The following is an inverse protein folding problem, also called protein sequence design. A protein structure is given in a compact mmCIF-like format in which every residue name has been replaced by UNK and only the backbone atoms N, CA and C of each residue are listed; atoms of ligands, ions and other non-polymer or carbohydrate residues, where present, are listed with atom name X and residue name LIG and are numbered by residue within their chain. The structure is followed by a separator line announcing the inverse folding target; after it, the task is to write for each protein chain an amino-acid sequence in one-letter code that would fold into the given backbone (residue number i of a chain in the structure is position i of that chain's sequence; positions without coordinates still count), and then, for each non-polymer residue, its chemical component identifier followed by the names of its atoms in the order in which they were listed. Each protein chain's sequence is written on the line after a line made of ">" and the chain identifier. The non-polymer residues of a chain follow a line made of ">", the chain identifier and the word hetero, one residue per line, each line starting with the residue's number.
data_IF_967364008813
#
_entry.id   IF_967364008813
#
_cell.length_a   1.000
_cell.length_b   1.000
_cell.length_c   1.000
_cell.angle_alpha   90.00
_cell.angle_beta   90.00
_cell.angle_gamma   90.00
#
_symmetry.space_group_name_H-M   'P 1'
#
loop_
_entity.id
_entity.type
_entity.pdbx_description
1 polymer ?
#
# COMPACT_ATOMS: atom_id res chain seq x y z
N UNK A 1 6.88 7.25 -10.65
CA UNK A 1 5.55 7.39 -11.17
C UNK A 1 5.58 6.38 -12.62
N UNK A 2 6.52 6.71 -13.75
CA UNK A 2 6.17 5.88 -15.05
C UNK A 2 5.93 4.67 -14.34
N UNK A 3 6.88 3.78 -13.49
CA UNK A 3 6.76 2.57 -13.17
C UNK A 3 5.99 1.71 -12.79
N UNK A 4 5.02 3.15 -11.61
CA UNK A 4 3.46 2.56 -11.34
C UNK A 4 2.40 2.59 -12.56
N UNK A 5 2.86 3.65 -13.35
CA UNK A 5 1.52 3.96 -14.52
C UNK A 5 1.85 2.47 -15.63
N UNK A 6 3.17 2.42 -15.80
CA UNK A 6 3.29 0.90 -16.30
C UNK A 6 3.31 -0.11 -15.95
N UNK A 7 3.66 -0.66 -14.85
CA UNK A 7 3.01 -1.58 -13.95
C UNK A 7 1.75 -1.58 -13.88
N UNK A 8 0.64 -0.93 -14.24
CA UNK A 8 -0.74 -0.86 -14.45
C UNK A 8 -1.33 -0.28 -12.80
N UNK A 9 -0.85 0.37 -12.06
CA UNK A 9 -1.12 1.55 -10.86
C UNK A 9 -2.02 2.23 -11.78
N UNK A 10 -2.83 3.03 -11.12
CA UNK A 10 -3.59 4.58 -11.80
C UNK A 10 -4.04 5.38 -10.98
N UNK A 11 -3.91 4.71 -9.20
CA UNK A 11 -3.84 5.59 -8.35
C UNK A 11 -2.33 5.64 -7.26
N UNK A 12 -2.31 6.57 -6.89
CA UNK A 12 -1.24 6.48 -5.93
C UNK A 12 -1.45 7.02 -4.30
N UNK A 13 -1.45 6.58 -3.38
CA UNK A 13 -1.74 7.46 -2.13
C UNK A 13 -0.61 7.30 -0.84
N UNK A 14 -0.04 8.22 -0.41
CA UNK A 14 1.24 8.21 0.36
C UNK A 14 1.53 9.82 0.67
N UNK A 15 2.75 10.08 1.24
CA UNK A 15 3.64 11.41 1.45
C UNK A 15 4.71 11.66 1.14
N UNK A 16 5.43 13.02 1.21
CA UNK A 16 6.76 12.72 0.53
C UNK A 16 6.57 14.27 0.00
N UNK A 17 8.08 14.78 0.55
CA UNK A 17 8.20 15.99 -0.36
C UNK A 17 9.67 16.02 -1.34
N UNK A 18 10.11 14.52 -2.30
CA UNK A 18 11.09 14.34 -2.65
C UNK A 18 12.57 14.05 -1.22
N UNK A 19 13.37 13.65 -1.37
CA UNK A 19 14.20 12.70 -1.08
C UNK A 19 15.16 13.57 0.13
N UNK A 20 14.08 14.09 0.56
CA UNK A 20 14.55 14.65 2.00
C UNK A 20 14.42 13.57 3.23
N UNK A 21 15.08 13.20 3.79
CA UNK A 21 15.14 11.90 5.20
C UNK A 21 13.88 11.63 5.79
N UNK A 22 13.37 12.44 6.08
CA UNK A 22 11.63 12.07 6.77
C UNK A 22 11.05 11.54 5.67
N UNK A 23 11.21 12.23 3.86
CA UNK A 23 10.37 11.07 2.59
C UNK A 23 11.10 9.81 2.79
N UNK A 24 12.34 9.94 3.15
CA UNK A 24 13.05 8.57 2.29
C UNK A 24 12.50 7.31 3.73
N UNK A 25 12.18 8.17 4.75
CA UNK A 25 11.39 7.15 6.06
C UNK A 25 10.10 6.80 6.25
N UNK A 26 9.47 7.81 5.88
CA UNK A 26 8.09 8.00 6.27
C UNK A 26 6.92 8.56 5.14
N UNK A 27 6.20 8.05 4.82
CA UNK A 27 4.70 8.57 3.48
C UNK A 27 4.10 9.64 4.25
N UNK A 28 5.10 11.10 4.65
CA UNK A 28 4.31 12.03 5.52
C UNK A 28 5.07 13.05 4.17
N UNK A 29 3.38 14.00 4.04
CA UNK A 29 4.02 15.59 3.84
C UNK A 29 3.67 16.37 5.01
N UNK A 30 4.46 17.10 5.21
CA UNK A 30 4.88 17.36 6.73
C UNK A 30 4.23 18.98 6.60
N UNK A 31 2.50 19.18 6.76
CA UNK A 31 2.44 20.66 7.14
C UNK A 31 1.91 21.42 5.59
N UNK A 32 0.79 22.41 5.82
CA UNK A 32 0.14 22.98 4.64
C UNK A 32 0.84 23.36 3.26
N UNK A 33 2.28 23.92 4.31
CA UNK A 33 2.68 24.40 2.91
C UNK A 33 3.11 23.61 1.84
N UNK A 34 3.79 22.64 2.22
CA UNK A 34 4.32 21.16 1.55
C UNK A 34 3.27 20.26 0.97
N UNK A 35 2.07 19.89 1.75
CA UNK A 35 1.15 19.93 1.04
C UNK A 35 0.68 20.75 -0.23
N UNK A 36 0.16 21.92 0.07
CA UNK A 36 0.18 22.83 -1.06
C UNK A 36 0.95 22.92 -2.54
N UNK A 37 2.15 22.40 -2.08
CA UNK A 37 3.34 22.42 -2.95
C UNK A 37 3.64 20.79 -3.65
N UNK A 38 3.14 19.96 -3.08
CA UNK A 38 3.22 18.63 -3.75
C UNK A 38 1.87 18.72 -4.58
N UNK A 39 0.83 19.10 -4.02
CA UNK A 39 -0.49 18.81 -5.05
C UNK A 39 -0.56 19.69 -5.80
N UNK A 40 0.14 20.94 -6.05
CA UNK A 40 0.50 21.44 -7.49
C UNK A 40 1.39 20.58 -8.32
N UNK A 41 2.28 20.45 -7.74
CA UNK A 41 3.09 19.30 -8.14
C UNK A 41 2.99 17.79 -8.66
N UNK A 42 1.85 17.45 -8.55
CA UNK A 42 0.97 16.33 -8.90
C UNK A 42 0.33 16.86 -9.72
N UNK A 43 -0.55 17.96 -9.91
CA UNK A 43 -1.16 18.40 -11.31
C UNK A 43 -0.70 18.54 -12.58
N UNK A 44 0.34 17.90 -12.56
CA UNK A 44 0.71 17.82 -13.86
C UNK A 44 1.06 16.37 -14.20
N UNK A 45 0.61 15.31 -13.46
CA UNK A 45 0.89 13.60 -13.50
C UNK A 45 -0.26 13.26 -14.06
N UNK A 46 -0.35 11.96 -15.20
CA UNK A 46 -1.32 11.06 -15.34
C UNK A 46 -1.95 10.10 -14.53
N UNK A 47 -2.07 10.57 -13.26
CA UNK A 47 -2.78 9.64 -12.79
C UNK A 47 -3.66 10.18 -11.58
N UNK A 48 -4.18 9.30 -10.33
CA UNK A 48 -5.04 9.81 -9.43
C UNK A 48 -3.94 10.12 -8.27
N UNK A 49 -4.05 11.13 -6.98
CA UNK A 49 -3.14 11.16 -6.62
C UNK A 49 -4.09 11.27 -4.89
N UNK A 50 -3.50 10.74 -3.78
CA UNK A 50 -3.76 11.30 -2.45
C UNK A 50 -2.99 11.39 -1.75
N UNK A 51 -2.79 12.73 -0.98
CA UNK A 51 -1.89 12.93 0.22
C UNK A 51 -2.53 12.62 1.41
N UNK A 52 -0.98 12.02 2.35
CA UNK A 52 -0.92 12.25 3.56
C UNK A 52 0.08 12.80 4.61
N UNK A 53 -0.68 13.29 5.17
CA UNK A 53 -0.45 14.15 6.44
C UNK A 53 0.57 13.72 7.41
N UNK A 54 1.39 14.49 8.63
CA UNK A 54 2.11 13.51 9.30
C UNK A 54 1.08 13.18 10.68
N UNK A 55 0.84 11.89 11.15
CA UNK A 55 -0.18 12.09 12.03
C UNK A 55 0.50 12.21 13.40
N UNK A 56 1.82 12.43 13.51
CA UNK A 56 2.21 12.56 15.12
C UNK A 56 2.41 13.38 15.54
N UNK A 57 1.35 13.75 16.37
CA UNK A 57 1.20 15.37 17.15
C UNK A 57 0.45 14.94 18.36
N UNK A 58 0.84 15.31 19.41
CA UNK A 58 -0.10 15.42 20.91
C UNK A 58 -1.02 15.84 21.57
N UNK A 59 -1.69 16.90 20.36
CA UNK A 59 -2.39 17.96 19.74
C UNK A 59 -3.11 18.09 18.66
N UNK A 60 -4.24 18.21 18.50
CA UNK A 60 -4.94 18.20 17.04
C UNK A 60 -4.83 19.67 16.13
N UNK A 61 -4.55 20.46 16.58
CA UNK A 61 -4.66 21.84 16.01
C UNK A 61 -3.26 21.84 14.55
N UNK A 62 -2.22 21.42 15.03
CA UNK A 62 -1.40 20.84 13.79
C UNK A 62 -1.86 20.02 12.86
N UNK A 63 -2.87 18.59 13.33
CA UNK A 63 -3.37 17.57 11.88
C UNK A 63 -4.62 18.16 11.29
N UNK A 64 -5.22 18.89 12.07
CA UNK A 64 -6.54 20.00 11.72
C UNK A 64 -6.24 20.36 10.23
N UNK A 65 -5.25 21.39 10.62
CA UNK A 65 -4.36 22.28 9.41
C UNK A 65 -4.06 21.70 8.62
N UNK A 66 -3.35 20.35 8.57
CA UNK A 66 -2.64 19.55 7.30
C UNK A 66 -4.23 18.35 6.84
N UNK A 67 -4.96 18.62 7.65
CA UNK A 67 -6.03 17.57 6.88
C UNK A 67 -6.89 18.66 5.77
N UNK A 68 -6.97 20.23 6.33
CA UNK A 68 -7.70 21.41 5.84
C UNK A 68 -6.89 21.88 4.47
N UNK A 69 -5.47 21.12 4.78
CA UNK A 69 -4.68 21.63 3.59
C UNK A 69 -4.41 20.72 2.01
N UNK A 70 -5.61 19.53 2.28
CA UNK A 70 -5.22 18.73 1.24
C UNK A 70 -5.10 17.41 1.68
N UNK A 71 -4.29 17.03 2.88
CA UNK A 71 -4.51 15.83 3.47
C UNK A 71 -5.37 14.69 3.73
N UNK A 72 -5.88 13.50 2.52
CA UNK A 72 -6.60 12.87 2.92
C UNK A 72 -6.58 11.91 3.39
N UNK A 73 -5.22 11.62 4.46
CA UNK A 73 -4.86 10.03 4.69
C UNK A 73 -3.86 11.06 6.02
N UNK A 74 -3.91 10.25 7.40
CA UNK A 74 -2.39 10.48 8.37
C UNK A 74 -1.98 9.50 8.20
N UNK A 75 -0.71 9.50 8.76
CA UNK A 75 0.51 8.35 8.29
C UNK A 75 0.73 8.87 10.19
N UNK A 76 0.91 7.80 11.09
CA UNK A 76 1.45 7.33 12.36
C UNK A 76 3.43 6.09 12.07
N UNK A 77 4.04 7.11 12.35
CA UNK A 77 5.45 6.66 12.04
C UNK A 77 6.29 6.54 13.55
N UNK A 78 7.07 5.66 13.20
CA UNK A 78 7.97 5.50 14.84
C UNK A 78 9.37 6.07 14.58
N UNK A 79 9.15 6.45 13.50
CA UNK A 79 10.58 7.78 13.30
C UNK A 79 10.12 8.84 13.95
N UNK A 80 8.70 9.41 13.96
CA UNK A 80 8.23 10.66 14.50
C UNK A 80 7.59 10.46 15.86
N UNK A 81 7.78 8.87 16.50
CA UNK A 81 7.38 8.49 18.00
C UNK A 81 5.64 8.28 17.34
N UNK A 82 5.13 6.89 17.28
CA UNK A 82 4.16 6.02 17.55
C UNK A 82 3.82 5.97 18.76
N UNK A 83 3.83 7.01 19.27
CA UNK A 83 3.60 6.64 21.02
C UNK A 83 2.03 6.48 21.03
N UNK A 84 1.57 5.82 22.50
CA UNK A 84 0.24 5.69 22.78
C UNK A 84 -0.85 7.34 22.10
N UNK A 85 -0.09 8.34 23.22
CA UNK A 85 -0.95 9.61 22.65
C UNK A 85 -0.99 10.19 21.45
N UNK A 86 0.07 10.16 20.64
CA UNK A 86 -0.16 10.22 19.32
C UNK A 86 -0.92 9.21 18.34
N UNK A 87 -0.96 8.12 18.89
CA UNK A 87 -2.00 7.48 17.98
C UNK A 87 -3.48 7.92 18.50
N UNK A 88 -3.85 8.73 19.72
CA UNK A 88 -5.28 8.61 20.29
C UNK A 88 -5.55 9.74 20.00
N UNK A 89 -4.46 11.02 19.47
CA UNK A 89 -4.93 11.92 18.82
C UNK A 89 -5.13 12.04 17.54
N UNK A 90 -4.34 11.46 16.82
CA UNK A 90 -4.26 11.70 15.49
C UNK A 90 -5.76 10.58 15.07
N UNK A 91 -6.06 9.50 15.96
CA UNK A 91 -7.44 8.85 15.80
C UNK A 91 -8.69 9.73 15.86
N UNK A 92 -8.33 10.44 17.00
CA UNK A 92 -9.54 11.53 17.52
C UNK A 92 -10.16 12.43 15.93
N UNK A 93 -9.08 13.02 15.86
CA UNK A 93 -8.99 13.87 14.76
C UNK A 93 -9.40 13.12 13.09
N UNK A 94 -9.01 12.20 12.94
CA UNK A 94 -9.56 11.52 12.20
C UNK A 94 -10.94 10.86 12.53
N UNK A 95 -11.30 10.48 13.20
CA UNK A 95 -13.14 10.33 13.39
C UNK A 95 -13.64 11.93 13.04
N UNK A 96 -13.15 13.25 13.59
CA UNK A 96 -14.10 14.14 13.25
C UNK A 96 -13.71 14.48 11.73
N UNK A 97 -12.11 14.28 11.41
CA UNK A 97 -12.55 14.77 9.60
C UNK A 97 -12.93 13.63 8.94
N UNK A 98 -12.88 12.66 9.29
CA UNK A 98 -13.65 11.44 7.76
C UNK A 98 -12.02 11.35 7.16
N UNK A 99 -11.11 10.90 7.41
CA UNK A 99 -9.69 10.21 7.14
C UNK A 99 -9.55 9.44 7.28
N UNK A 100 -8.50 8.34 6.46
CA UNK A 100 -8.07 7.30 6.83
C UNK A 100 -6.60 7.42 7.77
N UNK A 101 -6.23 7.20 8.86
CA UNK A 101 -5.10 6.90 9.49
C UNK A 101 -4.43 5.44 9.35
N UNK A 102 -3.59 5.80 8.91
CA UNK A 102 -2.18 4.89 8.12
C UNK A 102 -1.13 4.49 9.55
N UNK A 103 -0.66 3.48 10.07
CA UNK A 103 0.29 3.28 11.28
C UNK A 103 1.33 2.56 11.34
N UNK A 104 2.67 2.88 11.33
CA UNK A 104 4.26 2.16 11.81
C UNK A 104 4.06 2.39 13.27
N UNK A 105 3.92 0.92 13.75
CA UNK A 105 3.94 0.89 15.11
C UNK A 105 5.38 0.88 15.69
N UNK A 106 5.26 1.44 17.15
CA UNK A 106 6.99 1.24 17.62
C UNK A 106 7.55 -0.16 17.79
N UNK A 107 8.20 -0.04 17.25
CA UNK A 107 8.96 -1.24 17.03
C UNK A 107 10.09 -2.09 17.75
N UNK A 108 10.57 -0.69 18.53
CA UNK A 108 11.18 -0.93 19.89
C UNK A 108 10.81 -1.14 20.88
N UNK A 109 9.39 -0.89 20.75
CA UNK A 109 8.42 -1.22 22.19
C UNK A 109 8.63 -0.02 23.25
N UNK A 110 8.96 0.91 22.58
CA UNK A 110 9.97 1.80 23.72
C UNK A 110 8.70 2.61 24.59
N UNK A 111 7.30 2.96 23.94
CA UNK A 111 6.50 3.35 24.79
C UNK A 111 5.42 2.08 25.37
N UNK A 112 5.59 1.01 25.05
CA UNK A 112 4.61 0.32 25.35
C UNK A 112 4.60 -1.28 23.91
N UNK A 113 4.59 -2.28 24.38
CA UNK A 113 4.50 -3.61 23.36
C UNK A 113 2.97 -3.37 22.77
N UNK A 114 2.80 -4.37 21.78
CA UNK A 114 1.66 -4.58 20.51
C UNK A 114 -0.08 -4.40 21.44
N UNK A 115 -0.07 -4.63 22.53
CA UNK A 115 -1.06 -4.74 23.11
C UNK A 115 -1.13 -3.41 23.80
N UNK A 116 -0.29 -2.60 23.84
CA UNK A 116 -0.81 -1.32 24.12
C UNK A 116 -1.34 -0.64 23.18
N UNK A 117 -0.45 -0.52 21.95
CA UNK A 117 -0.63 -0.15 20.87
C UNK A 117 -2.41 0.09 20.56
N UNK A 118 -2.65 -1.45 19.98
CA UNK A 118 -4.41 -2.23 19.96
C UNK A 118 -5.34 -1.15 21.08
N UNK A 119 -4.80 -1.18 22.90
CA UNK A 119 -5.07 -0.78 23.45
C UNK A 119 -5.64 0.71 23.08
N UNK A 120 -4.59 1.39 22.53
CA UNK A 120 -4.92 2.85 22.29
C UNK A 120 -5.26 3.64 20.98
N UNK A 121 -5.63 2.25 20.24
CA UNK A 121 -6.61 2.23 18.99
C UNK A 121 -8.22 2.27 19.91
N UNK A 122 -8.38 1.96 20.86
CA UNK A 122 -9.40 1.80 21.24
C UNK A 122 -10.63 1.61 20.23
N UNK A 123 -10.60 0.19 19.39
CA UNK A 123 -11.46 -0.03 18.31
C UNK A 123 -11.42 0.72 17.41
N UNK A 124 -11.00 1.82 17.16
CA UNK A 124 -11.31 2.79 16.34
C UNK A 124 -10.83 2.44 14.83
N UNK A 125 -11.07 3.22 13.74
CA UNK A 125 -10.51 2.25 12.45
C UNK A 125 -9.40 3.00 11.89
N UNK A 126 -8.14 1.67 11.53
CA UNK A 126 -6.52 2.02 11.47
C UNK A 126 -6.43 0.80 10.22
N UNK A 127 -5.50 1.60 9.29
CA UNK A 127 -4.87 0.97 8.21
C UNK A 127 -3.10 0.59 8.96
N UNK A 128 -3.06 -0.62 9.37
CA UNK A 128 -2.10 -1.33 9.41
C UNK A 128 -1.08 -1.18 8.27
N UNK A 129 0.26 -0.47 7.97
CA UNK A 129 1.09 -1.16 7.09
C UNK A 129 1.97 -2.39 7.48
N UNK A 130 2.85 -2.66 6.32
CA UNK A 130 3.48 -4.30 6.21
C UNK A 130 3.64 -4.79 7.69
N UNK A 131 1.76 -4.99 8.17
CA UNK A 131 1.38 -5.71 9.11
C UNK A 131 2.38 -7.04 9.72
N UNK A 132 3.53 -7.72 8.59
CA UNK A 132 4.11 -8.97 8.90
C UNK A 132 5.60 -8.35 9.93
N UNK A 133 5.47 -7.18 10.09
CA UNK A 133 6.79 -6.19 10.35
C UNK A 133 8.03 -6.52 9.65
N UNK A 134 8.53 -6.55 8.72
CA UNK A 134 9.77 -6.65 8.31
C UNK A 134 9.82 -5.09 7.70
N UNK A 135 8.70 -4.14 7.42
CA UNK A 135 8.79 -2.66 6.93
C UNK A 135 8.54 -1.98 8.13
N UNK A 136 8.43 -2.76 9.37
CA UNK A 136 8.59 -1.90 11.10
C UNK A 136 7.17 -2.28 11.58
N UNK A 137 7.29 -2.23 13.13
CA UNK A 137 6.04 -2.10 14.04
C UNK A 137 6.77 -3.21 14.91
N UNK A 138 5.79 -2.89 16.17
CA UNK A 138 6.48 -4.15 17.75
C UNK A 138 6.80 -5.18 17.26
N UNK A 139 8.23 -5.70 17.60
CA UNK A 139 8.83 -6.62 17.72
C UNK A 139 8.50 -7.74 18.65
N UNK A 140 8.64 -8.97 18.30
CA UNK A 140 7.94 -9.44 17.28
C UNK A 140 6.72 -9.66 16.32
N UNK A 141 5.47 -9.10 17.48
CA UNK A 141 4.44 -9.69 17.52
C UNK A 141 3.49 -8.83 16.54
N UNK A 142 4.02 -8.02 16.06
CA UNK A 142 2.60 -6.90 15.46
C UNK A 142 2.15 -7.61 14.49
N UNK A 143 2.47 -8.74 13.71
CA UNK A 143 1.27 -9.67 13.14
C UNK A 143 -0.14 -9.93 13.88
N UNK A 144 -0.02 -9.86 14.94
CA UNK A 144 -1.06 -9.93 16.08
C UNK A 144 -2.44 -8.86 15.25
N UNK A 145 -2.06 -7.95 15.27
CA UNK A 145 -3.03 -7.13 15.03
C UNK A 145 -3.89 -7.27 13.70
N UNK A 146 -3.42 -7.92 12.60
CA UNK A 146 -4.14 -8.60 11.71
C UNK A 146 -5.78 -9.09 11.91
N UNK A 147 -5.73 -9.66 13.60
CA UNK A 147 -6.71 -10.53 14.10
C UNK A 147 -7.81 -9.86 14.35
N UNK A 148 -7.41 -8.23 14.64
CA UNK A 148 -8.61 -7.13 14.93
C UNK A 148 -9.39 -6.74 14.40
N UNK A 149 -11.07 -6.58 14.73
CA UNK A 149 -11.68 -6.42 13.85
C UNK A 149 -11.91 -5.21 13.02
N UNK A 150 -10.89 -3.90 14.18
CA UNK A 150 -11.29 -2.48 13.01
C UNK A 150 -9.90 -2.45 12.92
N UNK A 151 -9.26 -3.12 12.13
CA UNK A 151 -7.75 -3.03 11.98
C UNK A 151 -7.68 -3.68 10.34
N UNK A 152 -7.57 -2.88 9.72
CA UNK A 152 -7.20 -3.32 8.07
C UNK A 152 -6.09 -3.48 7.90
N UNK A 153 -5.35 -4.63 7.94
CA UNK A 153 -4.13 -5.05 7.64
C UNK A 153 -3.22 -4.73 6.14
N UNK A 154 -2.70 -4.64 5.80
CA UNK A 154 -1.45 -4.38 4.54
C UNK A 154 -0.47 -5.17 4.58
N UNK A 155 0.28 -5.40 4.11
CA UNK A 155 1.84 -5.95 3.59
C UNK A 155 2.35 -5.04 1.96
N UNK A 156 3.50 -4.87 2.24
CA UNK A 156 4.49 -4.04 1.61
C UNK A 156 5.55 -5.06 0.69
N UNK A 157 5.42 -5.18 -0.64
CA UNK A 157 5.79 -6.28 -1.60
C UNK A 157 7.63 -6.80 -1.33
N UNK A 158 8.31 -6.46 -0.62
CA UNK A 158 9.64 -6.70 -0.91
C UNK A 158 9.04 -8.38 -0.47
N UNK A 159 8.64 -8.41 0.78
CA UNK A 159 8.45 -10.06 1.62
C UNK A 159 7.78 -10.40 0.40
N UNK A 160 7.02 -10.40 -0.38
CA UNK A 160 5.88 -10.71 -1.20
C UNK A 160 6.49 -11.58 -2.46
N UNK A 161 6.65 -12.84 -2.64
CA UNK A 161 6.13 -14.44 -1.48
C UNK A 161 7.54 -14.24 -0.67
N UNK A 162 7.76 -15.48 0.44
CA UNK A 162 8.62 -16.32 0.85
C UNK A 162 9.39 -16.53 0.02
N UNK A 163 10.83 -16.14 -0.31
CA UNK A 163 11.57 -17.06 -1.65
C UNK A 163 12.98 -17.06 -0.64
N UNK A 164 13.72 -17.85 -1.07
CA UNK A 164 15.27 -17.94 -0.91
C UNK A 164 16.11 -17.26 -0.67
N UNK A 165 16.00 -15.86 -1.45
CA UNK A 165 16.56 -14.44 -1.07
C UNK A 165 16.04 -13.37 -0.25
N UNK A 166 14.90 -13.92 0.14
CA UNK A 166 13.71 -12.75 0.80
C UNK A 166 14.84 -12.16 2.27
N UNK A 167 15.25 -13.16 2.80
CA UNK A 167 16.37 -12.41 4.20
C UNK A 167 17.37 -11.56 4.12
N UNK A 168 18.21 -12.28 3.37
CA UNK A 168 19.33 -11.41 2.86
C UNK A 168 19.25 -10.37 2.22
N UNK A 169 18.67 -10.12 1.28
CA UNK A 169 18.11 -8.82 0.99
C UNK A 169 17.51 -7.72 1.65
N UNK A 170 16.58 -8.02 2.46
CA UNK A 170 15.95 -7.13 3.78
C UNK A 170 16.92 -7.03 4.74
N UNK A 171 17.82 -7.07 5.01
CA UNK A 171 18.84 -6.90 6.41
C UNK A 171 19.36 -5.77 5.54
N UNK A 172 20.18 -6.07 4.43
CA UNK A 172 21.22 -4.65 4.42
C UNK A 172 19.69 -3.64 3.22
N UNK A 173 18.83 -3.52 2.95
CA UNK A 173 17.57 -2.70 3.27
C UNK A 173 17.14 -1.81 4.02
N UNK A 174 16.68 -2.87 4.90
CA UNK A 174 16.08 -2.19 6.38
C UNK A 174 17.13 -0.72 6.93
N UNK A 175 18.37 -1.40 6.40
CA UNK A 175 20.12 -0.40 7.30
C UNK A 175 20.45 0.57 6.59
N UNK A 176 19.98 0.37 5.13
CA UNK A 176 19.59 1.44 4.59
C UNK A 176 18.59 2.69 4.63
N UNK A 177 17.75 1.99 4.89
CA UNK A 177 15.80 2.52 4.92
C UNK A 177 15.82 3.38 6.27
N UNK A 178 16.46 2.94 7.26
CA UNK A 178 16.42 3.45 8.62
C UNK A 178 17.85 4.45 9.03
N UNK A 179 18.55 4.62 7.91
CA UNK A 179 19.78 5.48 8.46
C UNK A 179 20.57 4.58 9.74
N UNK A 180 20.64 3.06 9.43
CA UNK A 180 21.50 2.51 10.85
C UNK A 180 23.07 2.39 10.02
N UNK A 181 23.98 2.13 11.06
CA UNK A 181 25.42 2.21 11.16
C UNK A 181 25.94 0.54 11.29
N UNK A 182 25.96 -0.49 10.91
CA UNK A 182 27.03 -1.56 10.56
C UNK A 182 27.66 -1.78 11.79
N UNK A 183 28.56 -0.66 12.32
CA UNK A 183 29.14 -0.79 13.32
C UNK A 183 28.78 -0.50 14.30
N UNK A 184 27.62 -0.29 14.97
CA UNK A 184 26.70 -0.20 15.80
C UNK A 184 26.08 -1.63 16.08
N UNK A 185 26.12 -2.24 17.42
CA UNK A 185 26.04 -3.35 17.46
C UNK A 185 24.45 -3.49 17.48
N UNK A 186 23.78 -2.41 18.83
CA UNK A 186 22.42 -2.37 18.49
C UNK A 186 21.71 -1.83 17.17
N UNK A 187 22.23 -1.42 16.20
CA UNK A 187 21.57 -0.86 15.15
C UNK A 187 21.45 -2.60 13.88
N UNK A 188 22.19 -3.55 14.28
CA UNK A 188 22.60 -4.54 13.92
C UNK A 188 21.50 -5.64 14.44
N UNK A 189 21.13 -5.46 15.64
CA UNK A 189 20.43 -6.33 16.70
C UNK A 189 19.33 -6.10 16.15
N UNK A 190 19.07 -4.40 16.41
CA UNK A 190 17.41 -4.09 15.89
C UNK A 190 16.97 -4.80 14.53
N UNK A 191 17.85 -4.62 13.39
CA UNK A 191 17.91 -5.01 11.98
C UNK A 191 17.13 -6.31 12.33
N UNK A 192 17.97 -7.33 12.67
CA UNK A 192 17.79 -8.37 12.78
C UNK A 192 16.78 -9.22 13.77
N UNK A 193 16.36 -8.36 14.43
CA UNK A 193 15.03 -8.36 15.34
C UNK A 193 13.67 -8.24 14.46
N UNK A 194 13.76 -7.13 12.81
CA UNK A 194 12.71 -7.43 12.25
C UNK A 194 12.58 -8.03 10.96
N UNK A 195 13.79 -8.74 10.54
CA UNK A 195 13.71 -9.83 9.67
C UNK A 195 13.82 -11.03 9.80
N UNK A 196 12.21 -11.82 9.99
CA UNK A 196 11.86 -12.83 10.79
C UNK A 196 11.61 -14.01 9.91
N UNK A 197 12.20 -14.87 9.64
CA UNK A 197 12.05 -16.09 8.54
C UNK A 197 10.04 -16.44 8.76
N UNK A 198 10.15 -16.45 9.82
CA UNK A 198 8.42 -17.08 10.54
C UNK A 198 7.37 -16.25 10.04
N UNK A 199 7.73 -15.14 10.28
CA UNK A 199 6.32 -14.05 10.24
C UNK A 199 5.67 -14.29 9.13
N UNK A 200 7.46 -13.88 7.78
CA UNK A 200 7.21 -13.39 6.64
C UNK A 200 6.56 -14.64 6.00
N UNK A 201 6.71 -16.17 6.29
CA UNK A 201 6.30 -17.50 6.04
C UNK A 201 4.86 -16.85 6.49
N UNK A 202 4.27 -16.75 7.57
CA UNK A 202 2.84 -16.76 8.39
C UNK A 202 2.23 -15.64 7.11
N UNK A 203 2.83 -14.70 6.53
CA UNK A 203 2.19 -13.58 5.98
C UNK A 203 1.76 -13.94 4.68
N UNK A 204 2.47 -15.11 3.94
CA UNK A 204 2.10 -15.88 2.83
C UNK A 204 1.09 -16.62 2.94
N UNK A 205 0.72 -17.31 4.19
CA UNK A 205 -0.84 -18.27 4.52
C UNK A 205 -1.60 -17.21 4.51
N UNK A 206 -1.24 -16.16 5.56
CA UNK A 206 -2.58 -15.14 6.16
C UNK A 206 -2.93 -14.21 4.36
N UNK A 207 -2.55 -13.88 3.96
CA UNK A 207 -2.63 -13.34 2.29
C UNK A 207 -3.84 -14.50 1.78
N UNK A 208 -3.55 -16.03 1.86
CA UNK A 208 -4.13 -16.79 0.90
C UNK A 208 -5.70 -17.27 1.98
N UNK A 209 -5.17 -16.86 3.04
CA UNK A 209 -6.48 -16.87 4.20
C UNK A 209 -7.46 -15.77 4.05
N UNK A 210 -7.20 -14.54 3.45
CA UNK A 210 -8.16 -13.55 3.68
C UNK A 210 -8.54 -12.58 4.83
N UNK A 211 -6.88 -13.16 5.80
CA UNK A 211 -6.45 -12.68 6.85
C UNK A 211 -5.95 -10.92 7.01
N UNK A 212 -5.01 -10.83 5.52
CA UNK A 212 -4.12 -9.75 5.21
C UNK A 212 -5.26 -9.38 3.91
N UNK A 213 -5.16 -7.79 4.00
CA UNK A 213 -6.45 -7.57 2.89
C UNK A 213 -5.61 -6.85 1.77
N UNK A 214 -5.15 -6.12 1.59
CA UNK A 214 -4.47 -5.19 1.19
C UNK A 214 -2.73 -5.80 0.88
N UNK A 215 -2.36 -5.18 -0.50
CA UNK A 215 -1.18 -5.17 -0.49
C UNK A 215 -0.56 -3.98 -1.24
N UNK A 216 0.93 -3.05 -1.11
CA UNK A 216 1.13 -2.33 -1.03
C UNK A 216 2.81 -2.12 -1.69
N UNK A 217 3.06 -0.92 -2.11
CA UNK A 217 4.50 -0.78 -2.44
C UNK A 217 5.79 -0.69 -1.45
N UNK A 218 5.30 0.72 -0.98
CA UNK A 218 6.60 1.03 0.00
C UNK A 218 7.76 1.78 -1.00
N UNK A 219 7.20 2.58 -1.80
CA UNK A 219 8.32 2.80 -3.30
C UNK A 219 9.32 3.59 -2.37
N UNK A 220 10.50 3.02 -2.63
CA UNK A 220 11.83 3.44 -2.65
C UNK A 220 11.98 3.84 -0.82
N UNK A 221 11.08 3.00 -0.18
CA UNK A 221 11.63 3.30 1.63
C UNK A 221 11.21 2.01 2.31
N UNK A 222 12.09 0.63 1.37
CA UNK A 222 11.38 -0.38 1.71
C UNK A 222 10.26 -1.48 1.24
N UNK A 223 10.57 -1.01 -0.44
CA UNK A 223 9.53 -1.34 -1.47
C UNK A 223 9.36 -1.05 -2.59
N UNK A 224 8.92 -1.60 -3.84
CA UNK A 224 8.51 -1.00 -5.11
C UNK A 224 7.52 -1.14 -5.82
N UNK A 225 7.61 0.04 -6.33
CA UNK A 225 6.20 0.91 -6.86
C UNK A 225 5.99 0.31 -7.99
N UNK A 226 7.11 -0.80 -8.97
CA UNK A 226 5.81 -1.10 -10.25
C UNK A 226 6.10 -2.76 -9.89
N UNK A 227 5.66 -3.22 -8.70
CA UNK A 227 6.06 -4.93 -8.07
C UNK A 227 4.52 -5.08 -7.41
N UNK A 228 3.88 -4.25 -7.03
CA UNK A 228 2.44 -4.27 -6.37
C UNK A 228 1.93 -5.24 -6.86
N UNK A 229 1.54 -5.13 -8.29
CA UNK A 229 0.33 -6.42 -8.85
C UNK A 229 1.31 -7.76 -9.15
N UNK A 230 2.66 -7.63 -9.64
CA UNK A 230 3.35 -8.76 -9.49
C UNK A 230 3.61 -9.40 -8.65
N UNK A 231 3.80 -9.27 -7.43
CA UNK A 231 3.65 -9.74 -6.22
C UNK A 231 2.58 -10.41 -5.63
N UNK A 232 1.34 -9.56 -5.92
CA UNK A 232 0.37 -10.29 -5.49
C UNK A 232 0.17 -11.94 -6.07
N UNK A 233 0.54 -11.49 -7.83
CA UNK A 233 -0.13 -12.75 -8.59
C UNK A 233 1.40 -13.87 -8.08
N UNK A 234 2.46 -13.49 -7.78
CA UNK A 234 3.30 -14.89 -7.41
C UNK A 234 2.92 -14.90 -6.19
N UNK A 235 2.35 -14.48 -5.56
CA UNK A 235 2.03 -15.15 -3.76
C UNK A 235 1.03 -15.68 -3.56
N UNK A 236 -0.12 -15.45 -4.78
CA UNK A 236 -1.11 -16.06 -5.62
C UNK A 236 -0.94 -18.12 -5.96
N UNK A 237 -0.02 -17.71 -6.86
CA UNK A 237 0.83 -18.83 -7.28
C UNK A 237 1.73 -19.29 -6.18
N UNK A 238 2.54 -19.14 -5.83
CA UNK A 238 2.99 -19.88 -4.67
C UNK A 238 2.22 -20.45 -3.70
N UNK A 239 1.08 -19.88 -2.92
CA UNK A 239 0.06 -20.54 -2.33
C UNK A 239 -0.36 -21.89 -2.90
N UNK A 240 -1.11 -21.74 -4.04
CA UNK A 240 -1.34 -22.49 -4.70
C UNK A 240 -0.71 -23.60 -5.04
N UNK A 241 0.60 -23.92 -5.26
CA UNK A 241 1.73 -25.02 -5.38
C UNK A 241 2.10 -25.07 -4.17
N UNK A 242 1.97 -24.90 -2.95
CA UNK A 242 2.80 -26.06 -2.04
C UNK A 242 1.07 -25.63 -1.02
N UNK A 243 0.16 -25.39 -1.29
CA UNK A 243 -1.49 -25.26 -0.54
C UNK A 243 -2.80 -26.20 -1.32
N UNK A 244 -2.33 -26.14 -2.93
CA UNK A 244 -3.24 -27.06 -3.75
C UNK A 244 -4.11 -25.76 -3.43
N UNK A 245 -5.50 -26.14 -4.11
CA UNK A 245 -6.71 -25.33 -4.68
C UNK A 245 -7.29 -24.90 -3.04
N UNK A 246 -8.13 -24.13 -3.52
CA UNK A 246 -8.68 -23.32 -2.30
C UNK A 246 -9.95 -24.30 -2.33
N UNK A 247 -10.76 -24.77 -0.48
CA UNK A 247 -11.91 -25.64 -0.38
C UNK A 247 -13.11 -25.14 -1.20
N UNK A 248 -13.58 -23.39 -1.34
CA UNK A 248 -13.74 -22.92 -1.97
C UNK A 248 -14.29 -22.74 -3.32
N UNK A 249 -13.34 -23.44 -4.18
CA UNK A 249 -13.51 -22.78 -5.36
C UNK A 249 -14.60 -24.19 -6.14
N UNK A 250 -15.31 -23.78 -7.12
CA UNK A 250 -16.29 -24.64 -8.11
C UNK A 250 -15.65 -24.19 -9.52
N UNK A 251 -15.53 -25.77 -10.26
CA UNK A 251 -15.11 -26.05 -11.77
C UNK A 251 -13.72 -26.05 -11.70
N UNK A 252 -13.12 -26.40 -12.53
CA UNK A 252 -11.83 -26.64 -13.55
C UNK A 252 -11.21 -25.02 -13.28
N UNK A 253 -11.00 -23.95 -12.21
CA UNK A 253 -10.59 -22.73 -12.56
C UNK A 253 -9.81 -22.40 -10.68
N UNK A 254 -9.21 -20.92 -10.49
CA UNK A 254 -8.64 -20.28 -9.00
C UNK A 254 -9.93 -19.42 -8.99
N UNK A 255 -10.49 -19.16 -9.68
CA UNK A 255 -11.43 -18.21 -9.32
C UNK A 255 -11.93 -17.52 -8.33
N UNK A 256 -11.84 -17.91 -7.22
CA UNK A 256 -12.02 -17.74 -5.73
C UNK A 256 -10.65 -16.88 -5.28
N UNK A 257 -9.63 -17.79 -5.35
CA UNK A 257 -8.11 -17.11 -5.17
C UNK A 257 -8.12 -15.96 -6.16
N UNK A 258 -8.28 -15.89 -7.12
CA UNK A 258 -8.31 -14.74 -7.88
C UNK A 258 -8.74 -13.62 -7.76
N UNK A 259 -9.71 -13.84 -7.49
CA UNK A 259 -10.47 -12.52 -7.07
C UNK A 259 -10.34 -12.16 -5.18
N UNK A 260 -9.99 -13.33 -4.90
CA UNK A 260 -9.48 -12.60 -3.15
C UNK A 260 -8.14 -11.61 -3.26
N UNK A 261 -7.53 -12.13 -4.39
CA UNK A 261 -6.05 -11.44 -4.70
C UNK A 261 -6.04 -9.84 -5.20
N UNK A 262 -7.41 -10.16 -6.51
CA UNK A 262 -6.94 -8.81 -7.09
C UNK A 262 -8.10 -7.75 -6.15
N UNK A 263 -8.92 -7.95 -5.43
CA UNK A 263 -9.45 -7.10 -4.51
C UNK A 263 -8.50 -6.53 -3.40
N UNK A 264 -6.85 -7.26 -3.61
CA UNK A 264 -5.86 -6.83 -2.66
C UNK A 264 -4.90 -5.58 -2.83
N UNK A 265 -5.13 -5.21 -4.64
CA UNK A 265 -4.50 -4.29 -5.02
C UNK A 265 -5.83 -2.72 -5.61
N UNK A 266 -6.31 -3.80 -5.85
CA UNK A 266 -8.21 -3.17 -6.55
C UNK A 266 -9.00 -2.12 -5.32
N UNK A 267 -10.13 -3.15 -5.22
CA UNK A 267 -10.97 -2.35 -4.23
C UNK A 267 -11.13 -2.72 -2.67
N UNK A 268 -9.59 -2.91 -2.09
CA UNK A 268 -9.82 -3.22 -0.77
C UNK A 268 -8.88 -1.75 -0.10
N UNK A 269 -7.91 -1.60 -1.26
CA UNK A 269 -7.39 0.07 -0.78
C UNK A 269 -8.15 1.17 -0.91
N UNK A 270 -9.12 0.91 -1.97
CA UNK A 270 -10.04 2.23 -2.78
C UNK A 270 -11.41 1.81 -0.73
N UNK A 271 -11.53 1.62 -0.92
CA UNK A 271 -12.61 1.02 0.43
C UNK A 271 -11.91 2.09 1.65
N UNK A 272 -10.35 1.10 2.41
CA UNK A 272 -9.69 1.62 3.42
C UNK A 272 -9.46 2.98 3.23
N UNK A 273 -9.18 3.89 1.94
CA UNK A 273 -9.05 5.17 1.86
C UNK A 273 -10.13 5.75 1.51
N UNK A 274 -11.68 5.26 1.68
CA UNK A 274 -12.99 6.15 0.84
C UNK A 274 -12.58 6.83 -0.50
N UNK A 275 -12.36 5.67 -1.55
CA UNK A 275 -12.26 5.90 -2.78
C UNK A 275 -13.04 5.24 -3.30
N UNK A 276 -13.75 4.32 -2.76
CA UNK A 276 -14.46 3.26 -3.68
C UNK A 276 -15.37 3.75 -4.37
N UNK A 277 -16.28 4.95 -3.59
CA UNK A 277 -17.14 5.62 -4.93
C UNK A 277 -16.69 5.43 -6.00
N UNK A 278 -15.31 5.68 -6.73
CA UNK A 278 -15.05 6.52 -7.59
C UNK A 278 -13.88 5.68 -8.39
N UNK A 279 -13.20 4.72 -7.91
CA UNK A 279 -11.98 4.20 -8.04
C UNK A 279 -11.62 2.25 -7.70
N UNK A 280 -11.47 1.66 -8.07
CA UNK A 280 -10.96 -0.08 -6.92
C UNK A 280 -12.00 -0.89 -7.94
N UNK A 281 -12.68 -0.96 -8.84
CA UNK A 281 -13.22 -1.88 -9.36
C UNK A 281 -14.01 -1.59 -10.60
N UNK A 282 -14.04 -2.41 -11.58
CA UNK A 282 -14.78 -2.18 -12.96
C UNK A 282 -16.50 -2.28 -12.27
N UNK A 283 -17.11 -1.76 -12.26
CA UNK A 283 -18.51 -1.31 -11.88
C UNK A 283 -18.88 0.08 -12.33
N UNK A 284 -20.23 -0.09 -12.72
CA UNK A 284 -21.15 1.45 -13.37
C UNK A 284 -21.19 2.45 -12.43
N UNK A 285 -20.64 3.78 -12.98
CA UNK A 285 -20.81 4.98 -12.25
C UNK A 285 -19.46 5.22 -11.51
N UNK A 286 -18.34 4.08 -11.81
CA UNK A 286 -16.91 4.42 -11.31
C UNK A 286 -15.88 5.44 -12.13
N UNK A 287 -15.08 5.99 -12.05
CA UNK A 287 -14.22 6.05 -12.96
C UNK A 287 -13.62 4.97 -14.21
N UNK A 288 -13.68 5.58 -15.38
CA UNK A 288 -12.82 4.29 -15.88
C UNK A 288 -11.20 4.42 -16.17
N UNK A 289 -11.10 4.04 -15.15
CA UNK A 289 -9.42 3.82 -14.76
C UNK A 289 -9.24 2.04 -15.01
N UNK A 290 -8.99 1.52 -16.47
CA UNK A 290 -8.88 0.45 -16.95
C UNK A 290 -7.37 -0.16 -17.10
N UNK A 291 -6.48 -0.78 -16.91
CA UNK A 291 -6.25 -1.59 -17.50
C UNK A 291 -6.54 -3.05 -18.23
N UNK A 292 -5.56 -3.05 -19.28
CA UNK A 292 -5.59 -3.61 -20.59
C UNK A 292 -4.77 -4.80 -20.66
N UNK A 293 -4.52 -6.38 -20.28
CA UNK A 293 -3.37 -7.43 -20.95
C UNK A 293 -3.76 -8.29 -21.57
N UNK A 294 -2.59 -8.23 -21.73
CA UNK A 294 -2.55 -9.50 -22.95
C UNK A 294 -2.31 -10.51 -21.87
N UNK A 295 -3.29 -12.14 -21.96
CA UNK A 295 -2.82 -13.09 -21.42
C UNK A 295 -1.30 -13.76 -21.05
N UNK A 296 -0.61 -13.24 -21.99
CA UNK A 296 0.82 -14.12 -21.40
C UNK A 296 1.34 -12.60 -20.63
N UNK A 297 0.84 -11.77 -20.39
CA UNK A 297 1.72 -10.98 -19.77
C UNK A 297 0.96 -10.27 -18.66
N UNK A 298 -0.42 -10.92 -18.46
CA UNK A 298 -1.11 -10.51 -17.16
C UNK A 298 -0.17 -10.45 -15.81
N UNK A 299 -0.45 -9.07 -15.16
CA UNK A 299 0.44 -9.09 -13.78
C UNK A 299 1.54 -8.44 -14.04
N UNK A 300 2.26 -8.60 -15.36
CA UNK A 300 3.75 -7.92 -15.61
C UNK A 300 4.18 -6.76 -16.36
N UNK A 301 3.69 -6.72 -17.11
CA UNK A 301 3.35 -5.58 -18.29
C UNK A 301 2.29 -5.56 -19.23
N UNK A 302 1.92 -4.22 -18.41
CA UNK A 302 0.38 -3.47 -19.24
C UNK A 302 0.62 -4.14 -21.19
N UNK A 303 -0.87 -3.77 -21.89
CA UNK A 303 -0.62 -3.62 -22.58
C UNK A 303 -0.87 -1.95 -22.98
N UNK A 304 -1.70 -1.97 -22.36
CA UNK A 304 -2.07 -0.07 -22.24
C UNK A 304 -2.78 0.18 -21.00
N UNK A 305 -3.17 1.65 -20.72
CA UNK A 305 -3.47 2.25 -19.22
C UNK A 305 -4.67 3.19 -19.72
N UNK A 306 -5.76 2.86 -19.13
CA UNK A 306 -6.44 4.63 -19.42
C UNK A 306 -6.85 4.52 -17.87
N UNK A 307 -7.05 6.17 -17.97
CA UNK A 307 -7.39 7.08 -16.85
C UNK A 307 -8.21 7.72 -17.57
N UNK A 308 -9.30 7.77 -16.45
CA UNK A 308 -11.09 8.73 -16.64
C UNK A 308 -11.30 7.82 -18.24
N UNK A 309 -11.23 6.72 -18.84
CA UNK A 309 -11.23 6.30 -20.38
C UNK A 309 -10.75 6.95 -21.43
N UNK A 310 -9.55 7.79 -20.71
CA UNK A 310 -8.26 8.40 -22.26
C UNK A 310 -7.17 7.20 -21.85
N UNK A 311 -6.23 6.73 -22.77
CA UNK A 311 -5.17 5.99 -23.13
C UNK A 311 -4.13 7.03 -22.51
N UNK A 312 -3.54 6.71 -21.18
CA UNK A 312 -2.16 7.17 -20.41
C UNK A 312 -1.10 6.79 -21.14
N UNK A 313 -0.81 5.66 -21.12
CA UNK A 313 0.15 4.85 -21.65
C UNK A 313 -0.06 3.76 -22.45
N UNK A 314 0.87 3.03 -23.38
CA UNK A 314 0.60 1.88 -23.82
C UNK A 314 1.68 1.50 -24.76
N UNK A 315 2.52 0.05 -24.88
CA UNK A 315 2.89 -0.65 -25.56
C UNK A 315 3.06 -0.03 -26.74
N UNK A 316 4.08 0.58 -27.51
CA UNK A 316 3.93 0.92 -28.99
C UNK A 316 5.49 1.10 -29.28
N UNK A 317 5.54 0.36 -30.50
CA UNK A 317 6.52 -0.03 -31.49
C UNK A 317 7.20 1.93 -32.28
N UNK A 318 7.87 1.30 -33.23
CA UNK A 318 8.80 2.87 -33.41
C UNK A 318 7.26 3.50 -34.24
N UNK A 319 7.24 4.90 -33.52
CA UNK A 319 6.71 6.28 -34.16
C UNK A 319 6.38 6.30 -35.62
N UNK A 320 8.02 6.11 -35.77
CA UNK A 320 8.08 6.69 -37.66
C UNK A 320 8.19 5.51 -38.72
N UNK A 321 7.74 4.13 -38.12
CA UNK A 321 7.13 3.20 -38.87
C UNK A 321 5.82 3.34 -39.26
N UNK A 322 5.51 2.50 -40.46
CA UNK A 322 4.36 2.44 -41.12
C UNK A 322 2.69 1.62 -40.49
N UNK A 323 3.40 1.19 -39.35
CA UNK A 323 1.97 0.59 -38.17
C UNK A 323 2.71 0.91 -36.74
N UNK A 324 1.88 0.21 -35.75
CA UNK A 324 2.57 0.84 -34.12
C UNK A 324 3.18 -0.24 -33.90
N UNK A 325 3.01 -1.58 -34.40
CA UNK A 325 3.99 -2.78 -33.98
C UNK A 325 5.64 -3.24 -34.10
N UNK A 326 5.85 -2.63 -34.98
CA UNK A 326 7.60 -2.68 -35.43
C UNK A 326 8.58 -2.17 -34.03
N UNK A 327 9.59 -3.21 -33.85
CA UNK A 327 9.97 -2.99 -32.86
C UNK A 327 11.15 -1.30 -32.95
N UNK A 328 11.55 -0.87 -31.94
CA UNK A 328 11.63 -1.08 -30.56
C UNK A 328 9.80 -1.16 -29.64
N UNK A 329 9.87 -2.09 -28.88
CA UNK A 329 8.38 -2.17 -28.51
C UNK A 329 8.57 -1.78 -26.94
N UNK A 330 8.04 -0.39 -26.27
CA UNK A 330 8.15 -0.39 -24.84
C UNK A 330 6.67 0.30 -24.42
N UNK A 331 6.62 0.88 -23.18
CA UNK A 331 5.69 1.69 -22.96
C UNK A 331 6.20 2.72 -22.68
N UNK A 332 4.74 3.98 -23.70
CA UNK A 332 5.33 5.14 -23.76
C UNK A 332 4.14 5.96 -23.70
N UNK A 333 4.33 7.38 -22.96
CA UNK A 333 3.19 7.98 -22.84
C UNK A 333 1.87 8.28 -24.05
N UNK A 334 0.91 8.75 -23.73
CA UNK A 334 -0.26 8.71 -25.03
C UNK A 334 -0.84 9.93 -25.01
N UNK A 335 -1.79 10.48 -25.24
CA UNK A 335 -2.58 11.26 -25.47
C UNK A 335 -3.20 11.75 -24.19
N UNK A 336 -3.69 10.56 -23.49
CA UNK A 336 -3.81 10.76 -21.84
C UNK A 336 -2.83 11.41 -20.87
N UNK A 337 -1.70 11.47 -21.42
CA UNK A 337 -0.92 12.18 -20.49
C UNK A 337 -0.59 13.97 -21.06
N UNK A 338 -1.08 14.30 -22.38
CA UNK A 338 -1.02 15.50 -22.56
C UNK A 338 -2.05 16.30 -22.39
N UNK A 339 -1.47 17.75 -22.60
CA UNK A 339 -2.26 18.95 -22.87
C UNK A 339 -3.57 18.98 -21.58
N UNK A 340 -4.85 19.14 -21.31
CA UNK A 340 -5.88 19.45 -21.63
C UNK A 340 -6.37 17.91 -20.79
N UNK A 341 -5.87 17.15 -21.37
CA UNK A 341 -6.14 15.72 -21.29
C UNK A 341 -6.28 14.64 -20.24
N UNK A 342 -4.94 15.37 -19.82
CA UNK A 342 -4.60 15.23 -18.45
C UNK A 342 -5.27 15.46 -17.54
N UNK A 343 -5.94 16.48 -17.36
CA UNK A 343 -6.04 17.27 -16.15
C UNK A 343 -7.83 17.18 -16.11
N UNK A 344 -8.30 16.56 -17.09
CA UNK A 344 -10.10 15.81 -16.97
C UNK A 344 -9.69 14.44 -16.94
N UNK A 345 -8.63 13.34 -16.99
CA UNK A 345 -8.91 12.37 -17.29
C UNK A 345 -8.09 11.92 -15.62
N UNK A 346 -7.14 12.70 -14.71
CA UNK A 346 -7.35 12.25 -13.77
C UNK A 346 -7.87 13.08 -12.53
N UNK A 347 -7.60 12.62 -11.18
CA UNK A 347 -8.16 13.48 -10.35
C UNK A 347 -6.91 14.08 -8.99
N UNK A 348 -7.25 14.41 -7.93
CA UNK A 348 -6.59 14.72 -6.77
C UNK A 348 -7.66 14.49 -5.68
N UNK A 349 -7.30 13.35 -5.14
CA UNK A 349 -8.42 13.54 -4.08
C UNK A 349 -7.55 13.88 -2.26
N UNK A 350 -8.29 14.62 -1.70
CA UNK A 350 -8.37 15.55 -0.61
C UNK A 350 -9.57 15.56 0.63
N UNK A 351 -9.03 15.69 1.44
CA UNK A 351 -10.11 15.76 2.73
C UNK A 351 -11.67 16.77 2.24
N UNK A 352 -12.14 15.76 2.84
CA UNK A 352 -13.84 16.90 2.72
C UNK A 352 -13.82 17.88 3.27
N UNK A 353 -12.85 18.53 4.10
CA UNK A 353 -12.62 19.77 4.95
C UNK A 353 -11.72 20.71 3.68
N UNK A 354 -10.74 20.13 3.08
CA UNK A 354 -10.05 20.62 2.25
C UNK A 354 -11.03 21.00 1.02
N UNK A 355 -11.81 19.89 0.39
CA UNK A 355 -13.06 20.26 -0.51
C UNK A 355 -13.53 21.41 -0.43
N UNK A 356 -14.17 21.41 0.92
CA UNK A 356 -15.36 23.07 1.49
C UNK A 356 -14.48 24.49 1.31
N UNK A 357 -12.95 24.09 2.23
CA UNK A 357 -12.35 25.22 2.10
C UNK A 357 -11.83 25.59 0.29
N UNK A 358 -12.64 24.95 -0.65
CA UNK A 358 -12.18 25.27 -1.87
C UNK A 358 -10.65 25.38 -2.11
N UNK A 359 -10.20 24.18 -1.67
CA UNK A 359 -7.96 23.90 -1.70
C UNK A 359 -7.92 23.93 -3.42
N UNK A 360 -8.53 23.33 -4.41
CA UNK A 360 -8.33 23.49 -5.63
C UNK A 360 -8.35 25.07 -6.53
N UNK A 361 -9.29 25.66 -5.68
CA UNK A 361 -9.22 26.92 -6.49
C UNK A 361 -8.02 27.88 -5.59
N UNK A 362 -8.09 27.61 -4.49
CA UNK A 362 -6.83 28.13 -3.79
C UNK A 362 -5.66 27.94 -4.39
N UNK A 363 -4.92 26.74 -4.63
CA UNK A 363 -3.72 26.82 -4.72
C UNK A 363 -3.81 26.46 -6.42
N UNK A 364 -4.78 26.68 -7.22
CA UNK A 364 -4.94 26.98 -8.98
C UNK A 364 -4.95 25.25 -9.42
N UNK A 365 -5.22 24.22 -8.89
CA UNK A 365 -5.19 23.05 -9.70
C UNK A 365 -6.04 23.04 -10.86
N UNK A 366 -5.38 22.53 -11.77
CA UNK A 366 -5.90 21.91 -12.74
C UNK A 366 -6.93 20.95 -12.93
N UNK A 367 -6.48 19.80 -12.45
CA UNK A 367 -6.92 19.02 -12.05
C UNK A 367 -8.66 19.16 -10.72
N UNK A 368 -9.35 18.23 -11.30
CA UNK A 368 -10.75 18.25 -10.21
C UNK A 368 -10.18 17.69 -8.71
N UNK A 369 -10.46 18.22 -7.62
CA UNK A 369 -10.35 17.34 -6.34
C UNK A 369 -11.80 16.56 -6.50
N UNK A 370 -11.27 16.11 -5.44
CA UNK A 370 -12.53 14.69 -4.78
C UNK A 370 -12.25 14.35 -3.75
N UNK A 371 -13.04 14.55 -2.69
CA UNK A 371 -12.84 14.49 -1.30
C UNK A 371 -13.37 12.81 -1.24
N UNK A 372 -12.64 12.28 -0.11
CA UNK A 372 -12.74 11.51 0.34
C UNK A 372 -13.27 10.80 1.30
N UNK A 373 -14.47 9.66 1.62
CA UNK A 373 -15.63 9.41 2.46
C UNK A 373 -15.36 8.57 2.72
N UNK A 374 -16.20 7.89 4.29
CA UNK A 374 -16.89 6.81 4.45
C UNK A 374 -15.01 5.77 5.67
N UNK A 375 -14.46 6.80 5.60
CA UNK A 375 -13.21 6.30 6.12
C UNK A 375 -12.85 5.39 7.71
N UNK A 376 -13.86 5.94 8.10
CA UNK A 376 -14.26 5.89 9.85
C UNK A 376 -15.17 4.36 10.18
N UNK A 377 -16.25 4.64 9.12
CA UNK A 377 -17.50 3.43 9.61
C UNK A 377 -17.28 2.12 8.88
N UNK A 378 -15.93 1.73 8.73
CA UNK A 378 -15.47 0.44 7.97
C UNK A 378 -14.68 -0.52 8.88
N UNK A 379 -14.42 -1.27 8.76
CA UNK A 379 -13.39 -2.54 9.65
C UNK A 379 -12.56 -3.78 8.35
N UNK A 380 -12.23 -5.01 9.52
CA UNK A 380 -12.31 -5.89 8.45
C UNK A 380 -13.16 -6.00 7.76
N UNK A 381 -14.21 -6.45 8.44
CA UNK A 381 -15.56 -6.69 7.52
C UNK A 381 -15.84 -6.69 6.27
N UNK A 382 -15.67 -5.30 5.74
CA UNK A 382 -15.62 -4.83 4.63
C UNK A 382 -14.67 -4.99 3.81
N UNK A 383 -13.83 -5.82 4.14
CA UNK A 383 -12.86 -6.19 2.89
C UNK A 383 -13.08 -7.71 2.39
N UNK A 384 -13.78 -6.66 0.65
CA UNK A 384 -13.42 -7.49 -0.16
C UNK A 384 -13.13 -8.97 -0.23
N UNK A 385 -13.47 -10.08 -0.38
CA UNK A 385 -12.97 -11.64 0.06
C UNK A 385 -11.58 -11.62 1.28
N UNK A 386 -11.49 -10.78 1.83
CA UNK A 386 -10.31 -10.59 3.14
C UNK A 386 -10.81 -10.41 4.17
N UNK A 387 -11.66 -10.76 4.62
CA UNK A 387 -12.49 -10.46 5.99
C UNK A 387 -11.88 -11.13 7.02
N UNK A 388 -10.64 -11.98 7.09
CA UNK A 388 -10.99 -12.80 7.95
C UNK A 388 -10.37 -12.29 9.30
N UNK A 389 -10.92 -12.84 10.50
CA UNK A 389 -10.43 -11.98 12.04
C UNK A 389 -9.72 -13.80 12.64
N UNK A 390 -8.54 -14.17 12.24
CA UNK A 390 -8.13 -15.20 12.93
C UNK A 390 -7.39 -14.49 14.30
N UNK A 391 -7.59 -15.61 15.42
CA UNK A 391 -6.93 -15.44 16.54
C UNK A 391 -5.27 -15.67 16.50
N UNK A 392 -4.53 -14.96 16.39
CA UNK A 392 -2.72 -14.69 15.90
C UNK A 392 -2.51 -14.89 17.26
N UNK A 393 -1.68 -15.57 17.46
CA UNK A 393 -0.52 -16.03 18.50
C UNK A 393 0.61 -15.99 17.63
N UNK A 394 2.12 -15.16 18.58
CA UNK A 394 3.55 -15.42 18.31
C UNK A 394 3.98 -15.55 19.48
N UNK A 395 5.16 -16.65 18.94
CA UNK A 395 6.17 -17.20 20.42
C UNK A 395 7.04 -15.95 20.49
N UNK A 396 7.75 -15.46 21.75
CA UNK A 396 8.18 -14.36 21.84
C UNK A 396 10.00 -15.07 21.45
N UNK A 397 9.90 -15.80 21.61
CA UNK A 397 11.38 -16.73 21.50
C UNK A 397 11.73 -17.26 20.20
N UNK A 398 10.61 -18.02 19.59
CA UNK A 398 10.72 -19.14 18.51
C UNK A 398 10.19 -18.19 17.58
N UNK A 399 9.16 -17.42 17.69
CA UNK A 399 8.52 -16.35 16.12
C UNK A 399 7.88 -17.06 16.10
N UNK A 400 7.28 -18.45 16.03
CA UNK A 400 6.39 -19.23 15.61
C UNK A 400 4.84 -18.70 15.64
N UNK A 401 4.94 -18.38 14.41
CA UNK A 401 2.68 -17.95 14.35
C UNK A 401 1.87 -18.82 14.47
N UNK A 402 1.10 -18.64 14.90
CA UNK A 402 -0.27 -19.74 14.85
C UNK A 402 -1.49 -19.00 14.73
N UNK A 403 -2.64 -19.13 13.87
CA UNK A 403 -3.54 -19.18 13.01
C UNK A 403 -4.16 -19.92 14.13
N UNK A 404 -4.94 -19.44 15.06
CA UNK A 404 -6.46 -20.61 15.86
C UNK A 404 -6.10 -22.05 16.34
N UNK A 405 -4.54 -21.44 16.85
CA UNK A 405 -4.09 -22.87 17.61
C UNK A 405 -3.06 -23.48 16.59
N UNK A 406 -3.64 -23.36 14.81
CA UNK A 406 -2.60 -23.95 13.93
C UNK A 406 -1.56 -23.15 13.49
N UNK A 407 0.22 -23.78 13.36
CA UNK A 407 1.01 -23.34 12.89
C UNK A 407 0.88 -22.63 11.33
N UNK A 408 1.45 -21.79 11.23
CA UNK A 408 1.46 -20.88 10.04
C UNK A 408 3.10 -21.43 9.41
N UNK A 409 3.63 -22.17 8.71
CA UNK A 409 4.85 -21.95 8.13
C UNK A 409 4.73 -22.84 6.81
N UNK A 410 5.72 -21.88 6.13
CA UNK A 410 5.45 -22.75 4.56
C UNK A 410 7.41 -22.51 3.95
N UNK A 411 7.62 -23.46 3.04
CA UNK A 411 8.64 -23.02 2.82
C UNK A 411 9.11 -21.75 1.24
N UNK A 412 10.23 -21.42 1.58
CA UNK A 412 10.57 -20.34 0.31
C UNK A 412 10.51 -20.54 -0.83
N UNK A 413 9.97 -19.94 -1.59
CA UNK A 413 9.96 -20.19 -3.26
C UNK A 413 11.36 -20.12 -4.20
N UNK A 414 12.33 -21.42 -4.46
CA UNK A 414 13.23 -21.18 -5.37
C UNK A 414 13.08 -20.27 -6.82
N UNK A 415 12.54 -20.08 -7.36
CA UNK A 415 12.12 -19.93 -8.42
C UNK A 415 10.13 -19.88 -8.71
N UNK A 416 10.38 -17.90 -9.17
CA UNK A 416 8.84 -17.48 -9.40
C UNK A 416 8.42 -17.45 -10.97
N UNK A 417 7.26 -17.46 -11.08
CA UNK A 417 6.81 -17.15 -12.45
C UNK A 417 6.63 -15.43 -12.50
N UNK A 418 6.56 -15.24 -13.64
CA UNK A 418 6.26 -13.54 -13.66
C UNK A 418 7.65 -12.82 -13.46
N UNK A 419 8.82 -13.47 -13.92
CA UNK A 419 9.78 -13.14 -13.13
C UNK A 419 11.18 -12.75 -14.99
N UNK A 420 12.19 -14.01 -14.75
CA UNK A 420 13.02 -14.12 -15.68
C UNK A 420 12.89 -14.15 -17.04
N UNK A 421 12.01 -14.49 -17.26
CA UNK A 421 10.98 -14.51 -18.62
C UNK A 421 10.81 -13.45 -19.24
N UNK A 422 10.54 -12.55 -18.40
CA UNK A 422 10.22 -11.15 -18.85
C UNK A 422 10.44 -9.99 -18.86
N UNK A 423 11.51 -9.83 -17.88
CA UNK A 423 12.17 -8.45 -17.40
C UNK A 423 13.66 -9.10 -17.97
N UNK A 424 14.35 -8.21 -18.71
CA UNK A 424 15.79 -7.82 -19.43
C UNK A 424 16.58 -8.26 -17.98
N UNK A 425 16.28 -7.77 -17.31
CA UNK A 425 17.22 -7.34 -16.05
C UNK A 425 15.89 -7.45 -14.68
#
# INVERSE_FOLDING_TARGET
>A
MDDALHSGLTTMLGGGTGPAHGTLATTCTPGPWHLGRMLQALDGLPMNFGLSGKGNASQPAALVEMIRAGACAMKLHEDWGTTPGAIDCCLSVADDMDVQVMIHTDTLNESGFVENTIAALKGRTIHAFHTEGAGGGHAPDIIKICGEAHVIPSSTNPTRPYTVNTLEEHLDMLMVCHHLDKAIPEDVAFAESRIRKETIAAEDILHDMGAFSIIASDSQAMGRIGEVIIRTWQTAHKMKVQRGRLAEEAGENDNVRVKRYVAKYTINPAITHGMSAHIGSIEEGKRADLVLWSPAFFGVKTEMVLIGGTIAVAQMGDPNASIPTPQPVYTRPMFGALGRSLENSSVSFVSAAAQADGIGAALGLRKQTVAVENTRNIGKADMVMNALTPTIEVNPETYEVRANGELLTCEPASELPMAQRYFMF
#
